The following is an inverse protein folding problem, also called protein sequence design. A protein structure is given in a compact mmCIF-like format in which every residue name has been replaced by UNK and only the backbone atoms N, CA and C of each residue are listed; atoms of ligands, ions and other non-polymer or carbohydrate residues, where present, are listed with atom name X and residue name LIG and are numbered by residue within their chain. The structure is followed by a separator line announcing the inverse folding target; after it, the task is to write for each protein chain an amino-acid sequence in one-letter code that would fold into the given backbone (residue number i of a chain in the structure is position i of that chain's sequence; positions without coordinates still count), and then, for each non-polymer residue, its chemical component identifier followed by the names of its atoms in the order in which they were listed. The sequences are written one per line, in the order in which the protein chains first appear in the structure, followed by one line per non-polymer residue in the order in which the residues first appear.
data_IF_944563616016
#
_entry.id   IF_944563616016
#
_cell.length_a   1.000
_cell.length_b   1.000
_cell.length_c   1.000
_cell.angle_alpha   90.00
_cell.angle_beta   90.00
_cell.angle_gamma   90.00
#
_symmetry.space_group_name_H-M   'P 1'
#
loop_
_entity.id
_entity.type
_entity.pdbx_description
1 polymer ?
#
# COMPACT_ATOMS: atom_id res chain seq x y z
N UNK A 1 -2.04 -21.24 4.67
CA UNK A 1 -0.66 -21.46 3.27
C UNK A 1 -0.59 -22.26 3.07
N UNK A 2 -0.64 -23.11 2.26
CA UNK A 2 -0.07 -24.44 1.65
C UNK A 2 1.16 -24.76 2.19
N UNK A 3 1.06 -26.03 2.32
CA UNK A 3 2.55 -26.69 2.95
C UNK A 3 3.87 -26.35 1.72
N UNK A 4 3.55 -26.39 0.47
CA UNK A 4 4.42 -26.12 -0.46
C UNK A 4 5.22 -24.81 -0.36
N UNK A 5 4.05 -23.93 -0.42
CA UNK A 5 4.71 -22.28 -0.09
C UNK A 5 5.41 -21.75 1.25
N UNK A 6 5.14 -22.72 2.23
CA UNK A 6 5.48 -22.72 3.56
C UNK A 6 7.34 -22.80 3.32
N UNK A 7 7.19 -24.23 2.66
CA UNK A 7 8.66 -24.59 2.20
C UNK A 7 9.51 -23.53 1.04
N UNK A 8 8.93 -23.55 0.42
CA UNK A 8 9.05 -22.36 -0.56
C UNK A 8 9.61 -20.81 0.24
N UNK A 9 9.01 -20.27 1.13
CA UNK A 9 9.56 -19.36 2.16
C UNK A 9 10.62 -19.53 2.78
N UNK A 10 10.83 -20.62 3.45
CA UNK A 10 11.51 -20.88 4.22
C UNK A 10 12.97 -21.66 3.53
N UNK A 11 13.48 -21.90 1.80
CA UNK A 11 14.28 -21.96 1.11
C UNK A 11 14.73 -20.72 0.87
N UNK A 12 13.55 -19.65 0.52
CA UNK A 12 14.35 -18.49 0.49
C UNK A 12 15.03 -17.84 1.51
N UNK A 13 14.52 -17.49 2.76
CA UNK A 13 15.00 -16.89 3.73
C UNK A 13 16.44 -17.83 4.26
N UNK A 14 16.41 -18.99 3.52
CA UNK A 14 18.00 -19.24 3.75
C UNK A 14 18.83 -18.76 2.79
N UNK A 15 17.91 -18.28 1.91
CA UNK A 15 19.18 -18.22 0.26
C UNK A 15 19.75 -19.39 -0.56
N UNK A 16 18.38 -20.42 -0.42
CA UNK A 16 18.99 -21.71 -1.27
C UNK A 16 18.26 -21.38 -2.73
N UNK A 17 17.63 -20.69 -2.46
CA UNK A 17 16.50 -20.62 -3.98
C UNK A 17 17.08 -19.94 -5.28
N UNK A 18 17.51 -20.29 -6.61
CA UNK A 18 18.21 -19.76 -7.41
C UNK A 18 16.92 -18.92 -8.60
N UNK A 19 17.23 -17.90 -9.01
CA UNK A 19 16.30 -17.15 -10.15
C UNK A 19 15.79 -18.64 -11.48
N UNK A 20 14.46 -18.47 -11.51
CA UNK A 20 13.92 -17.29 -11.42
C UNK A 20 12.91 -17.83 -9.88
N UNK A 21 13.62 -18.35 -8.99
CA UNK A 21 12.63 -19.58 -7.85
C UNK A 21 12.29 -17.92 -6.93
N UNK A 22 13.32 -17.05 -6.63
CA UNK A 22 13.42 -16.27 -5.60
C UNK A 22 12.97 -15.37 -6.28
N UNK A 23 12.23 -15.00 -7.60
CA UNK A 23 11.70 -13.58 -8.03
C UNK A 23 10.57 -13.31 -7.31
N UNK A 24 9.83 -14.29 -6.63
CA UNK A 24 8.20 -14.16 -6.26
C UNK A 24 8.30 -13.56 -4.84
N UNK A 25 9.58 -13.35 -3.82
CA UNK A 25 9.66 -13.53 -2.68
C UNK A 25 10.56 -11.77 -3.29
N UNK A 26 11.04 -11.34 -4.07
CA UNK A 26 11.71 -10.10 -4.49
C UNK A 26 10.92 -8.85 -4.22
N UNK A 27 11.75 -7.89 -4.33
CA UNK A 27 11.11 -6.54 -5.28
C UNK A 27 10.14 -6.76 -6.42
N UNK A 28 8.80 -6.20 -6.29
CA UNK A 28 8.02 -6.79 -7.60
C UNK A 28 8.88 -5.53 -8.57
N UNK A 29 8.85 -5.86 -9.93
CA UNK A 29 9.20 -4.86 -11.05
C UNK A 29 7.92 -4.08 -11.05
N UNK A 30 7.93 -2.79 -11.27
CA UNK A 30 7.21 -1.56 -11.88
C UNK A 30 5.68 -1.80 -12.90
N UNK A 31 6.42 -3.15 -13.99
CA UNK A 31 5.79 -3.45 -15.32
C UNK A 31 6.11 -5.09 -15.31
N UNK A 32 5.56 -5.88 -15.91
CA UNK A 32 6.04 -6.89 -16.46
C UNK A 32 4.96 -7.33 -17.46
N UNK A 33 6.00 -8.20 -18.45
CA UNK A 33 5.90 -8.11 -19.76
C UNK A 33 5.92 -9.48 -20.19
N UNK A 34 4.88 -10.58 -20.82
CA UNK A 34 4.95 -11.76 -20.84
C UNK A 34 4.89 -12.14 -22.27
N UNK A 35 5.68 -13.44 -22.81
CA UNK A 35 5.10 -13.78 -24.39
C UNK A 35 4.65 -15.29 -23.76
N UNK A 36 3.36 -15.28 -23.24
CA UNK A 36 2.73 -16.66 -22.92
C UNK A 36 2.76 -17.74 -24.00
N UNK A 37 3.31 -18.19 -25.06
CA UNK A 37 3.20 -18.90 -26.00
C UNK A 37 4.71 -19.02 -25.71
N UNK A 38 5.82 -18.59 -25.58
CA UNK A 38 7.27 -18.89 -25.35
C UNK A 38 7.91 -19.06 -24.12
N UNK A 39 6.76 -18.50 -23.08
CA UNK A 39 7.34 -18.04 -21.90
C UNK A 39 6.14 -18.40 -20.90
N UNK A 40 5.48 -19.54 -20.93
CA UNK A 40 3.83 -20.19 -20.47
C UNK A 40 3.91 -20.04 -18.68
N UNK A 41 5.13 -20.04 -18.19
CA UNK A 41 5.07 -19.75 -16.40
C UNK A 41 5.68 -18.15 -16.16
N UNK A 42 5.59 -17.18 -17.19
CA UNK A 42 5.80 -15.90 -16.68
C UNK A 42 6.96 -15.60 -16.18
N UNK A 43 8.31 -16.31 -16.34
CA UNK A 43 9.54 -16.19 -15.81
C UNK A 43 10.55 -15.22 -16.49
N UNK A 44 9.95 -15.03 -17.63
CA UNK A 44 11.03 -13.69 -18.39
C UNK A 44 10.02 -12.88 -18.77
N UNK A 45 10.47 -11.51 -17.96
CA UNK A 45 9.96 -10.16 -17.93
C UNK A 45 10.89 -9.52 -19.54
N UNK A 46 9.74 -8.92 -20.15
CA UNK A 46 9.98 -8.76 -21.51
C UNK A 46 10.02 -7.36 -21.43
N UNK A 47 9.81 -6.40 -20.30
CA UNK A 47 9.55 -4.86 -20.47
C UNK A 47 10.96 -3.72 -20.77
N UNK A 48 11.98 -4.82 -20.57
CA UNK A 48 13.17 -3.78 -21.21
C UNK A 48 13.60 -4.38 -22.61
N UNK A 49 12.86 -5.35 -22.99
CA UNK A 49 13.18 -5.75 -24.59
C UNK A 49 12.64 -4.61 -25.51
N UNK A 50 13.67 -4.42 -26.80
CA UNK A 50 13.62 -3.52 -27.70
C UNK A 50 12.70 -4.02 -28.58
N UNK A 51 12.27 -5.32 -28.97
CA UNK A 51 11.23 -6.29 -29.46
C UNK A 51 10.35 -5.98 -29.42
N UNK A 52 10.06 -6.12 -27.86
CA UNK A 52 8.46 -6.17 -27.23
C UNK A 52 7.86 -4.36 -26.56
N UNK A 53 8.99 -3.77 -27.10
CA UNK A 53 8.44 -2.22 -26.76
C UNK A 53 7.45 -1.63 -27.66
N UNK A 54 7.23 -1.93 -28.49
CA UNK A 54 5.67 -1.95 -29.30
C UNK A 54 4.27 -2.39 -28.58
N UNK A 55 4.57 -3.85 -28.29
CA UNK A 55 3.26 -4.21 -28.03
C UNK A 55 3.22 -3.84 -26.62
N UNK A 56 4.35 -3.30 -25.80
CA UNK A 56 4.65 -3.01 -24.13
C UNK A 56 3.41 -1.53 -24.21
N UNK A 57 3.41 -0.54 -25.05
CA UNK A 57 2.63 0.52 -25.18
C UNK A 57 1.60 0.14 -25.85
N UNK A 58 1.20 -0.37 -26.48
CA UNK A 58 -0.13 -0.86 -26.57
C UNK A 58 -0.90 -1.18 -25.86
N UNK A 59 -0.40 -2.56 -24.93
CA UNK A 59 -1.14 -3.23 -24.03
C UNK A 59 -1.37 -2.42 -23.06
N UNK A 60 -0.10 -1.83 -22.85
CA UNK A 60 -0.41 -0.14 -21.70
C UNK A 60 -1.32 0.57 -22.12
N UNK A 61 -1.51 1.02 -23.08
CA UNK A 61 -2.37 1.92 -23.49
C UNK A 61 -3.73 1.31 -23.64
N UNK A 62 -4.10 0.06 -23.49
CA UNK A 62 -5.03 -1.18 -23.28
C UNK A 62 -5.40 -0.74 -21.91
N UNK A 63 -4.72 -1.13 -20.99
CA UNK A 63 -4.90 -1.39 -20.03
C UNK A 63 -5.57 0.32 -19.47
N UNK A 64 -4.70 1.06 -19.36
CA UNK A 64 -5.31 2.07 -18.68
C UNK A 64 -6.89 3.24 -19.67
N UNK A 65 -7.00 2.34 -21.00
CA UNK A 65 -8.21 3.03 -21.59
C UNK A 65 -9.47 1.79 -20.35
N UNK A 66 -8.86 0.86 -20.55
CA UNK A 66 -9.68 0.00 -19.67
C UNK A 66 -10.58 0.26 -18.69
N UNK A 67 -9.07 0.59 -17.88
CA UNK A 67 -9.30 1.05 -16.39
C UNK A 67 -10.26 2.23 -15.95
N UNK A 68 -9.89 3.28 -17.25
CA UNK A 68 -11.24 4.67 -17.15
C UNK A 68 -12.46 4.14 -17.70
N UNK A 69 -12.80 3.22 -18.75
CA UNK A 69 -13.78 2.64 -19.36
C UNK A 69 -14.46 2.41 -18.41
N UNK A 70 -14.24 1.41 -17.19
CA UNK A 70 -14.61 0.35 -16.36
C UNK A 70 -15.26 1.08 -14.90
N UNK A 71 -14.65 2.97 -14.94
CA UNK A 71 -14.28 3.40 -13.98
C UNK A 71 -14.18 2.90 -12.73
N UNK A 72 -12.73 2.26 -12.72
CA UNK A 72 -12.37 0.67 -11.58
C UNK A 72 -11.99 1.53 -10.58
N UNK A 73 -12.54 1.67 -9.39
CA UNK A 73 -12.22 2.37 -8.42
C UNK A 73 -11.42 1.82 -7.51
N UNK A 74 -10.56 0.76 -7.68
CA UNK A 74 -9.38 -0.08 -7.11
C UNK A 74 -8.44 1.00 -7.12
N UNK A 75 -8.56 1.86 -7.48
CA UNK A 75 -7.46 3.03 -7.39
C UNK A 75 -7.22 3.85 -5.90
N UNK A 76 -8.63 3.69 -5.24
CA UNK A 76 -8.91 3.84 -3.59
C UNK A 76 -8.65 2.88 -2.65
N UNK A 77 -7.91 3.89 -1.69
CA UNK A 77 -7.75 2.97 -0.31
C UNK A 77 -9.19 2.11 -0.28
N UNK A 78 -9.40 0.57 0.01
CA UNK A 78 -10.69 0.05 0.02
C UNK A 78 -12.09 0.92 1.01
N UNK A 79 -11.30 1.47 2.20
CA UNK A 79 -12.12 2.09 2.83
C UNK A 79 -13.24 3.50 2.26
N UNK A 80 -12.13 4.04 1.59
CA UNK A 80 -12.76 5.02 0.89
C UNK A 80 -13.81 4.43 -0.04
N UNK A 81 -13.71 3.47 -0.67
CA UNK A 81 -14.26 2.76 -1.64
C UNK A 81 -16.18 2.94 -0.57
N UNK A 82 -16.19 2.57 0.24
CA UNK A 82 -17.04 2.08 1.13
C UNK A 82 -17.72 3.57 1.78
N UNK A 83 -16.58 4.57 2.12
CA UNK A 83 -16.75 6.21 3.15
C UNK A 83 -17.26 6.75 1.55
N UNK A 84 -16.88 7.42 0.94
CA UNK A 84 -17.37 7.46 -0.45
C UNK A 84 -18.87 7.16 -0.75
N UNK A 85 -19.12 5.91 -1.05
CA UNK A 85 -20.50 4.87 -1.36
C UNK A 85 -21.43 5.58 -0.43
N UNK A 86 -21.59 6.24 0.66
CA UNK A 86 -22.47 6.11 1.63
C UNK A 86 -23.41 6.76 0.76
N UNK A 87 -25.09 5.81 1.20
CA UNK A 87 -26.08 6.49 0.61
C UNK A 87 -26.62 5.69 -1.11
N UNK A 88 -25.09 5.38 -1.48
CA UNK A 88 -25.30 4.75 -3.05
C UNK A 88 -24.65 3.54 -2.78
N UNK A 89 -24.27 2.75 -4.33
CA UNK A 89 -23.04 2.22 -4.49
C UNK A 89 -21.83 2.27 -5.11
N UNK A 90 -21.12 1.47 -4.91
CA UNK A 90 -19.41 1.39 -5.28
C UNK A 90 -19.52 1.75 -6.80
N UNK A 91 -20.73 1.30 -7.58
CA UNK A 91 -20.62 1.47 -8.84
C UNK A 91 -20.74 2.92 -9.52
N UNK A 92 -22.09 3.32 -8.63
CA UNK A 92 -23.08 4.26 -9.41
C UNK A 92 -21.58 5.55 -8.64
N UNK A 93 -21.03 5.57 -7.03
CA UNK A 93 -20.07 6.77 -6.60
C UNK A 93 -18.67 6.57 -8.10
N UNK A 94 -18.71 5.46 -8.31
CA UNK A 94 -17.56 5.58 -9.27
C UNK A 94 -17.67 6.16 -10.72
N UNK A 95 -19.13 6.66 -10.90
CA UNK A 95 -19.80 7.46 -12.20
C UNK A 95 -19.82 8.54 -12.23
N UNK A 96 -19.50 9.18 -10.68
CA UNK A 96 -19.70 10.52 -10.11
C UNK A 96 -18.18 11.04 -10.25
N UNK A 97 -18.02 12.03 -11.05
CA UNK A 97 -16.87 12.82 -10.78
C UNK A 97 -16.40 13.63 -10.17
N UNK A 98 -17.10 14.14 -9.05
CA UNK A 98 -16.95 14.78 -8.03
C UNK A 98 -17.02 14.12 -6.77
N UNK A 99 -17.39 12.50 -6.87
CA UNK A 99 -17.02 11.81 -5.79
C UNK A 99 -15.52 10.99 -6.18
N UNK A 100 -15.40 10.86 -7.21
CA UNK A 100 -14.22 10.12 -7.76
C UNK A 100 -13.64 10.83 -9.24
N UNK A 101 -12.65 11.81 -9.01
CA UNK A 101 -11.70 12.07 -9.64
C UNK A 101 -11.11 11.54 -10.65
N UNK A 102 -11.34 10.26 -11.28
CA UNK A 102 -10.62 8.90 -11.59
C UNK A 102 -9.00 9.55 -12.26
N UNK A 103 -9.20 10.18 -13.16
CA UNK A 103 -8.57 10.55 -14.22
C UNK A 103 -7.14 10.80 -13.41
N UNK A 104 -7.52 11.89 -12.43
CA UNK A 104 -6.35 12.91 -11.39
C UNK A 104 -5.81 11.80 -10.69
N UNK A 105 -6.27 11.12 -10.09
CA UNK A 105 -6.52 9.60 -9.04
C UNK A 105 -5.12 8.44 -9.73
N UNK A 106 -5.54 8.32 -11.01
CA UNK A 106 -4.57 7.06 -11.80
C UNK A 106 -3.48 7.72 -12.43
N UNK A 107 -3.48 9.25 -12.32
CA UNK A 107 -2.53 9.69 -12.48
C UNK A 107 -1.52 9.93 -11.40
N UNK A 108 -1.92 10.25 -10.46
CA UNK A 108 -1.20 10.05 -9.42
C UNK A 108 -0.59 9.00 -8.63
N UNK A 109 -1.49 7.85 -9.31
CA UNK A 109 -1.10 5.70 -8.81
C UNK A 109 0.23 5.97 -9.75
N UNK A 110 0.08 6.22 -11.04
CA UNK A 110 0.91 5.97 -12.15
C UNK A 110 2.40 6.59 -11.41
N UNK A 111 2.58 7.69 -11.19
CA UNK A 111 3.70 8.45 -10.61
C UNK A 111 3.97 7.99 -9.20
N UNK A 112 3.08 7.54 -8.55
CA UNK A 112 3.86 6.66 -7.31
C UNK A 112 4.23 5.09 -7.60
N UNK A 113 3.77 4.63 -8.99
CA UNK A 113 4.31 3.29 -9.04
C UNK A 113 5.63 3.31 -9.80
N UNK A 114 6.23 3.99 -10.78
CA UNK A 114 6.69 4.33 -11.60
C UNK A 114 8.32 5.17 -10.82
N UNK A 115 9.76 4.19 -10.42
CA UNK A 115 9.70 4.57 -9.24
C UNK A 115 11.68 5.23 -9.67
N UNK A 116 11.49 6.26 -10.70
CA UNK A 116 12.21 6.85 -11.36
C UNK A 116 12.91 7.88 -10.36
N UNK A 117 14.05 8.14 -9.58
CA UNK A 117 14.00 9.17 -8.99
C UNK A 117 14.14 10.36 -9.47
N UNK A 118 14.05 10.51 -10.95
CA UNK A 118 14.07 12.10 -11.79
C UNK A 118 11.97 12.74 -11.22
N UNK A 119 11.36 11.76 -11.59
CA UNK A 119 9.87 11.65 -11.08
C UNK A 119 9.67 11.97 -9.97
N UNK A 120 10.36 12.19 -8.76
CA UNK A 120 9.90 12.46 -7.50
C UNK A 120 9.50 13.89 -6.92
N UNK A 121 9.81 14.98 -8.22
CA UNK A 121 9.18 16.27 -8.15
C UNK A 121 7.65 15.88 -8.74
N UNK A 122 7.21 15.07 -9.41
CA UNK A 122 6.20 15.22 -9.91
C UNK A 122 4.95 14.47 -8.87
N UNK A 123 5.88 13.52 -8.28
CA UNK A 123 4.66 13.08 -7.05
C UNK A 123 4.37 13.82 -5.63
N UNK A 124 5.48 14.84 -5.68
CA UNK A 124 5.44 16.01 -4.99
C UNK A 124 3.93 16.96 -5.25
N UNK A 125 3.86 17.16 -6.49
CA UNK A 125 2.56 18.20 -7.07
C UNK A 125 1.46 17.98 -6.40
N UNK A 126 1.74 16.58 -5.76
CA UNK A 126 0.29 15.66 -5.50
C UNK A 126 0.00 15.60 -3.70
N UNK A 127 0.72 16.38 -3.07
CA UNK A 127 0.70 15.81 -1.44
C UNK A 127 -0.11 16.95 -1.39
N UNK A 128 -0.90 18.36 -1.76
CA UNK A 128 -1.55 19.05 -1.33
C UNK A 128 -2.91 19.12 -1.85
N UNK A 129 -3.34 18.39 -3.11
CA UNK A 129 -4.55 17.99 -4.05
C UNK A 129 -5.81 18.14 -2.61
N UNK A 130 -6.67 18.34 -3.32
CA UNK A 130 -7.90 18.31 -2.60
C UNK A 130 -8.45 16.85 -2.26
N UNK A 131 -8.49 16.27 -3.43
CA UNK A 131 -8.63 14.74 -3.10
C UNK A 131 -7.92 13.74 -2.32
N UNK A 132 -8.15 13.30 -1.11
CA UNK A 132 -7.53 12.54 -0.53
C UNK A 132 -6.81 10.86 -1.26
N UNK A 133 -7.48 10.46 -2.11
CA UNK A 133 -6.52 9.12 -2.74
C UNK A 133 -5.43 10.00 -3.49
N UNK A 134 -5.87 11.12 -4.13
CA UNK A 134 -4.54 11.63 -4.67
C UNK A 134 -3.46 11.45 -3.82
N UNK A 135 -3.17 12.36 -2.50
CA UNK A 135 -2.68 13.00 -1.20
C UNK A 135 -2.02 11.10 -0.79
N UNK A 136 -3.05 10.31 -0.79
CA UNK A 136 -2.48 8.72 -0.48
C UNK A 136 -1.60 8.34 -1.73
N UNK A 137 -1.53 8.50 -2.96
CA UNK A 137 -0.02 7.76 -3.72
C UNK A 137 0.70 8.52 -3.77
N UNK A 138 0.38 10.08 -3.02
CA UNK A 138 1.39 10.48 -3.34
C UNK A 138 2.28 10.42 -1.78
N UNK A 139 2.11 10.14 -1.16
CA UNK A 139 2.28 9.48 0.25
C UNK A 139 3.21 8.00 -0.33
N UNK A 140 2.56 7.62 -0.93
CA UNK A 140 3.03 5.55 -1.65
C UNK A 140 4.34 6.08 -2.65
N UNK A 141 4.10 7.15 -3.22
CA UNK A 141 4.88 7.82 -4.40
C UNK A 141 6.32 7.60 -3.47
N UNK A 142 6.66 8.77 -2.60
CA UNK A 142 7.60 8.42 -1.70
C UNK A 142 7.92 7.44 -1.15
N UNK A 143 7.10 6.45 -0.42
CA UNK A 143 7.28 5.15 0.11
C UNK A 143 8.15 4.25 -0.64
N UNK A 144 7.49 4.24 -2.16
CA UNK A 144 8.08 3.35 -3.12
C UNK A 144 9.50 3.59 -3.94
N UNK A 145 9.67 4.96 -3.53
CA UNK A 145 11.24 5.49 -4.33
C UNK A 145 12.72 5.32 -2.51
N UNK A 146 11.30 4.58 -1.70
CA UNK A 146 12.78 4.20 -0.48
C UNK A 146 13.49 5.70 0.28
N UNK A 147 14.55 4.81 1.09
CA UNK A 147 15.30 6.31 1.71
C UNK A 147 15.38 7.25 1.45
N UNK A 148 16.20 6.91 -0.50
CA UNK A 148 16.83 8.46 -0.88
C UNK A 148 15.58 9.59 -1.02
N UNK A 149 14.04 9.47 -1.30
CA UNK A 149 13.15 9.99 -1.64
C UNK A 149 12.67 10.32 -0.28
N UNK A 150 12.26 9.08 0.57
CA UNK A 150 12.07 9.77 2.52
C UNK A 150 12.92 10.59 2.72
N UNK A 151 14.89 10.66 2.38
CA UNK A 151 15.75 11.72 3.31
C UNK A 151 15.17 12.90 3.10
N UNK A 152 14.76 13.23 1.55
CA UNK A 152 14.81 14.34 0.87
C UNK A 152 13.10 15.11 0.77
N UNK A 153 12.17 14.32 1.20
CA UNK A 153 10.82 14.62 1.44
C UNK A 153 10.11 14.70 2.93
N UNK A 154 11.04 14.79 3.86
CA UNK A 154 11.33 15.19 5.17
C UNK A 154 9.39 16.05 5.85
N UNK A 155 9.67 16.97 5.49
CA UNK A 155 8.42 18.14 5.00
C UNK A 155 7.17 17.49 4.84
N UNK A 156 7.02 16.82 3.83
CA UNK A 156 5.96 16.66 3.01
C UNK A 156 5.01 15.31 3.97
N UNK A 157 6.05 14.32 4.01
CA UNK A 157 6.30 13.00 4.64
C UNK A 157 5.61 13.72 6.36
N UNK A 158 5.77 14.85 7.10
CA UNK A 158 5.31 15.58 8.43
C UNK A 158 3.81 15.89 8.19
N UNK A 159 3.58 16.90 6.90
CA UNK A 159 2.53 16.78 6.08
C UNK A 159 1.43 15.81 6.13
N UNK A 160 1.79 15.23 5.50
CA UNK A 160 0.90 13.73 5.10
C UNK A 160 0.73 12.80 6.43
N UNK A 161 1.58 12.94 7.15
CA UNK A 161 1.04 12.17 8.83
C UNK A 161 0.27 13.17 9.67
N UNK A 162 -0.21 14.25 9.04
CA UNK A 162 -1.43 14.94 10.28
C UNK A 162 -2.53 15.22 8.89
N UNK A 163 -2.42 14.53 8.10
CA UNK A 163 -3.56 14.57 6.94
C UNK A 163 -4.81 14.25 7.37
N UNK A 164 -5.89 15.00 6.57
CA UNK A 164 -7.63 14.16 7.43
C UNK A 164 -7.55 12.45 6.62
N UNK A 165 -7.11 12.26 5.76
CA UNK A 165 -7.29 11.42 5.60
C UNK A 165 -6.40 9.87 6.36
N UNK A 166 -6.90 9.10 6.98
CA UNK A 166 -5.76 8.09 7.78
C UNK A 166 -5.04 7.17 6.64
N UNK A 167 -5.64 6.96 5.30
CA UNK A 167 -5.00 6.16 4.65
C UNK A 167 -3.47 6.92 4.18
N UNK A 168 -3.72 8.33 3.98
CA UNK A 168 -2.49 9.27 3.49
C UNK A 168 -1.26 9.42 4.87
N UNK A 169 -1.91 9.41 5.56
CA UNK A 169 -1.63 9.27 7.15
C UNK A 169 -0.63 8.46 6.99
N UNK A 170 -1.44 6.81 6.87
CA UNK A 170 -0.87 5.55 7.70
C UNK A 170 0.12 5.23 6.34
N UNK A 171 0.31 6.02 5.35
CA UNK A 171 1.29 5.43 4.38
C UNK A 171 2.11 6.24 4.20
N UNK A 172 2.25 7.58 4.58
CA UNK A 172 3.21 8.69 5.35
C UNK A 172 4.28 7.72 6.44
N UNK A 173 3.34 7.40 7.42
CA UNK A 173 3.94 7.05 8.93
C UNK A 173 4.76 5.70 8.29
N UNK A 174 4.23 4.75 7.62
CA UNK A 174 4.80 3.79 6.84
C UNK A 174 6.43 3.96 6.28
N UNK A 175 6.24 4.70 5.28
CA UNK A 175 7.66 5.47 4.89
C UNK A 175 8.84 6.12 5.61
N UNK A 176 8.48 6.73 6.75
CA UNK A 176 9.09 7.56 7.82
C UNK A 176 9.66 6.58 8.40
N UNK A 177 8.93 5.68 9.31
CA UNK A 177 9.02 4.41 9.79
C UNK A 177 10.31 3.81 9.30
N UNK A 178 10.19 3.07 8.30
CA UNK A 178 10.73 1.91 7.37
C UNK A 178 11.90 2.98 6.88
N UNK A 179 11.90 3.84 6.48
CA UNK A 179 13.44 4.67 5.76
C UNK A 179 14.04 5.92 6.44
N UNK A 180 13.62 6.51 7.74
CA UNK A 180 14.03 7.34 7.93
C UNK A 180 15.02 7.60 9.06
N UNK A 181 16.16 8.01 9.26
CA UNK A 181 17.38 8.18 9.85
C UNK A 181 16.92 8.53 11.19
N UNK A 182 16.34 9.85 11.24
CA UNK A 182 15.86 10.45 12.33
C UNK A 182 14.49 9.60 13.39
N UNK A 183 15.65 9.34 14.22
CA UNK A 183 14.41 8.87 15.41
C UNK A 183 13.67 9.81 16.10
N UNK A 184 13.58 10.56 16.07
CA UNK A 184 12.17 11.25 16.76
C UNK A 184 11.35 11.43 15.59
N UNK A 185 11.49 11.67 14.52
CA UNK A 185 10.28 11.41 12.70
C UNK A 185 9.86 9.90 13.10
N UNK A 186 10.81 9.27 13.16
CA UNK A 186 10.45 7.42 13.47
C UNK A 186 9.25 7.10 14.57
N UNK A 187 9.51 8.28 15.40
CA UNK A 187 9.01 8.35 17.41
C UNK A 187 6.81 8.64 16.45
N UNK A 188 7.23 9.72 15.78
CA UNK A 188 6.58 10.37 15.68
C UNK A 188 5.32 9.38 14.60
N UNK A 189 6.01 8.69 13.43
CA UNK A 189 5.53 7.79 12.69
C UNK A 189 5.07 6.44 13.55
N UNK A 190 5.80 6.14 14.00
CA UNK A 190 5.07 5.17 15.21
C UNK A 190 3.98 5.25 16.08
N UNK A 191 3.88 6.44 16.50
CA UNK A 191 2.54 7.17 17.82
C UNK A 191 1.72 6.91 16.70
N UNK A 192 1.70 7.69 15.35
CA UNK A 192 0.48 7.75 14.28
C UNK A 192 0.08 6.45 14.13
N UNK A 193 0.77 5.29 13.83
CA UNK A 193 0.40 4.27 13.26
C UNK A 193 -0.25 3.11 14.41
N UNK A 194 -0.04 3.87 15.93
CA UNK A 194 -0.62 3.62 17.02
C UNK A 194 -1.85 3.92 17.33
N UNK A 195 -1.79 4.92 16.98
CA UNK A 195 -3.18 5.83 16.76
C UNK A 195 -4.04 5.17 15.77
N UNK A 196 -4.04 5.02 14.59
CA UNK A 196 -4.98 4.55 13.69
C UNK A 196 -5.59 2.93 13.75
N UNK A 197 -4.33 2.10 13.99
CA UNK A 197 -4.93 1.19 14.84
C UNK A 197 -5.84 0.35 15.27
N UNK A 198 -6.20 0.51 16.68
CA UNK A 198 -7.56 0.64 17.24
C UNK A 198 -8.96 0.12 16.11
N UNK A 199 -9.35 -0.80 16.60
CA UNK A 199 -10.68 -0.73 15.83
C UNK A 199 -11.88 -0.63 16.73
N UNK A 200 -11.96 1.02 16.78
CA UNK A 200 -13.12 1.33 17.41
C UNK A 200 -14.36 1.81 16.83
N UNK A 201 -15.49 2.56 17.21
CA UNK A 201 -16.77 2.72 16.89
C UNK A 201 -16.44 4.23 15.91
N UNK A 202 -15.37 4.41 15.97
CA UNK A 202 -15.02 6.05 15.36
C UNK A 202 -13.82 5.63 14.38
N UNK A 203 -13.43 4.34 14.57
CA UNK A 203 -11.96 4.09 13.23
C UNK A 203 -12.62 2.86 12.39
N UNK A 204 -12.73 2.96 11.01
CA UNK A 204 -13.31 1.55 10.10
C UNK A 204 -12.18 0.68 9.65
N UNK A 205 -12.86 -0.37 10.35
CA UNK A 205 -12.08 -2.08 10.06
C UNK A 205 -11.09 -1.80 9.03
N UNK A 206 -11.09 -0.93 7.89
CA UNK A 206 -10.33 -1.08 7.09
C UNK A 206 -8.90 0.36 7.14
N UNK A 207 -9.07 0.90 8.01
CA UNK A 207 -8.00 1.82 8.75
C UNK A 207 -7.16 1.05 9.85
N UNK A 208 -8.08 0.53 10.34
CA UNK A 208 -7.32 -0.18 11.52
C UNK A 208 -6.22 -1.98 11.09
N UNK A 209 -7.67 -1.59 9.78
CA UNK A 209 -6.82 -3.35 8.67
C UNK A 209 -5.05 -2.72 7.91
N UNK A 210 -5.32 -1.69 7.68
CA UNK A 210 -4.16 -1.01 7.03
C UNK A 210 -2.95 -0.58 8.05
N UNK A 211 -3.28 -0.16 9.36
CA UNK A 211 -2.58 0.37 10.51
C UNK A 211 -1.62 -0.73 10.71
N UNK A 212 -2.96 -2.01 11.38
CA UNK A 212 -1.94 -2.79 11.63
C UNK A 212 -0.89 -3.76 10.79
N UNK A 213 -1.55 -4.03 9.81
CA UNK A 213 -0.68 -4.45 8.36
C UNK A 213 0.76 -3.61 8.71
N UNK A 214 0.57 -2.39 8.57
CA UNK A 214 1.90 -1.59 8.69
C UNK A 214 3.26 -2.04 10.16
N UNK A 215 2.30 -1.89 11.22
CA UNK A 215 2.65 -2.50 12.46
C UNK A 215 3.33 -3.82 12.27
N UNK A 216 2.72 -4.90 11.39
CA UNK A 216 3.15 -6.19 11.49
C UNK A 216 4.52 -6.51 10.70
N UNK A 217 4.53 -5.08 9.65
CA UNK A 217 5.54 -5.52 9.10
C UNK A 217 6.86 -4.85 9.06
N UNK A 218 6.88 -3.65 10.20
CA UNK A 218 7.56 -2.38 10.75
C UNK A 218 8.21 -3.80 12.20
N UNK A 219 7.42 -4.59 12.50
CA UNK A 219 7.72 -5.38 13.67
C UNK A 219 8.63 -4.89 14.82
N UNK A 220 10.16 -4.94 14.63
CA UNK A 220 11.48 -4.70 15.43
C UNK A 220 10.75 -3.40 16.18
N UNK A 221 10.01 -2.36 15.55
CA UNK A 221 10.26 -0.71 16.35
C UNK A 221 8.76 -0.51 17.08
N UNK A 222 8.03 -1.73 17.18
CA UNK A 222 7.03 -2.16 18.30
C UNK A 222 7.33 -2.96 19.01
N UNK A 223 8.05 -2.96 19.48
CA UNK A 223 8.45 -4.31 20.56
C UNK A 223 8.14 -3.24 21.97
N UNK A 224 8.54 -2.49 22.24
CA UNK A 224 8.38 -1.26 23.16
C UNK A 224 6.94 -1.27 23.21
N UNK A 225 5.91 -1.10 22.07
CA UNK A 225 4.64 -1.13 22.19
C UNK A 225 3.56 -2.78 22.30
N UNK A 226 4.42 -3.55 22.51
CA UNK A 226 3.55 -4.78 22.32
C UNK A 226 2.37 -4.84 23.56
N UNK A 227 2.26 -3.80 25.22
CA UNK A 227 1.41 -4.29 25.62
C UNK A 227 0.10 -3.37 25.47
N UNK A 228 0.54 -2.17 24.72
CA UNK A 228 -0.54 -1.25 24.01
C UNK A 228 -1.25 -2.08 22.71
N UNK A 229 -0.26 -2.90 22.44
CA UNK A 229 -0.98 -3.43 21.02
C UNK A 229 -1.96 -4.89 21.44
N UNK A 230 -1.77 -5.28 22.37
CA UNK A 230 -2.24 -6.40 23.10
C UNK A 230 -3.69 -5.92 23.75
N UNK A 231 -3.71 -4.72 23.88
CA UNK A 231 -4.73 -3.82 24.70
C UNK A 231 -5.70 -3.53 23.52
N UNK A 232 -5.64 -3.84 22.38
CA UNK A 232 -6.08 -3.17 21.28
C UNK A 232 -7.71 -4.11 20.89
N UNK A 233 -8.75 -3.38 20.50
CA UNK A 233 -10.03 -3.97 20.66
C UNK A 233 -10.06 -5.00 19.56
N UNK A 234 -10.53 -6.28 20.12
CA UNK A 234 -10.83 -7.09 18.63
C UNK A 234 -12.57 -7.08 18.10
N UNK A 235 -13.14 -6.57 18.53
CA UNK A 235 -14.61 -6.10 17.76
C UNK A 235 -14.71 -5.09 18.40
N UNK A 236 -16.36 -4.75 17.75
CA UNK A 236 -16.86 -4.06 18.41
C UNK A 236 -16.79 -2.27 17.68
N UNK A 237 -15.72 -2.54 16.64
CA UNK A 237 -14.95 -1.18 15.84
C UNK A 237 -16.47 -0.85 14.72
N UNK A 238 -16.27 0.22 14.21
CA UNK A 238 -17.14 0.50 13.07
C UNK A 238 -16.37 -1.05 11.60
N UNK A 239 -17.74 -1.15 10.74
CA UNK A 239 -17.57 -2.10 9.88
C UNK A 239 -18.55 -1.99 8.76
N UNK A 240 -18.41 -1.92 7.69
CA UNK A 240 -19.69 -1.76 6.52
C UNK A 240 -19.83 -3.13 6.79
N UNK A 241 -19.68 -4.20 6.54
CA UNK A 241 -20.14 -5.31 6.61
C UNK A 241 -19.61 -6.73 7.57
N UNK A 242 -20.35 -6.97 8.31
CA UNK A 242 -19.52 -8.35 9.44
C UNK A 242 -18.39 -9.26 8.83
N UNK A 243 -18.57 -9.51 7.48
CA UNK A 243 -17.55 -10.38 7.09
C UNK A 243 -16.31 -10.04 7.06
N UNK A 244 -15.87 -8.55 7.30
CA UNK A 244 -14.74 -7.83 7.64
C UNK A 244 -14.03 -7.72 9.10
N UNK A 245 -14.89 -8.21 9.95
CA UNK A 245 -15.22 -8.10 11.71
C UNK A 245 -13.72 -9.14 11.79
N UNK A 246 -13.40 -10.29 11.24
CA UNK A 246 -12.42 -11.38 11.83
C UNK A 246 -10.92 -11.10 11.33
N UNK A 247 -10.78 -9.63 10.29
CA UNK A 247 -9.52 -9.63 10.08
C UNK A 247 -8.53 -9.08 10.76
N UNK A 248 -9.66 -8.03 11.34
CA UNK A 248 -8.54 -7.00 12.45
C UNK A 248 -8.16 -8.07 13.52
N UNK A 249 -9.10 -9.23 13.72
CA UNK A 249 -8.86 -10.07 15.27
C UNK A 249 -7.41 -11.27 14.57
N UNK A 250 -7.66 -11.41 13.22
CA UNK A 250 -6.46 -12.18 12.97
C UNK A 250 -5.12 -11.59 12.47
N UNK A 251 -5.37 -10.61 12.33
CA UNK A 251 -4.15 -9.11 11.81
C UNK A 251 -3.10 -9.50 13.39
N UNK A 252 -4.02 -9.07 14.73
CA UNK A 252 -3.44 -8.52 15.63
C UNK A 252 -2.69 -9.72 16.71
N UNK A 253 -3.90 -10.78 16.29
CA UNK A 253 -3.19 -12.30 16.78
C UNK A 253 -2.03 -13.07 16.45
N UNK A 254 -1.80 -12.20 14.74
CA UNK A 254 -0.26 -12.66 13.96
C UNK A 254 0.72 -11.62 14.41
N UNK A 255 0.25 -10.37 14.51
CA UNK A 255 1.12 -9.61 15.22
C UNK A 255 1.45 -9.52 16.44
N UNK A 256 0.98 -9.51 17.57
CA UNK A 256 1.61 -9.90 19.17
C UNK A 256 2.04 -11.09 18.83
N UNK A 257 1.91 -12.51 18.08
CA UNK A 257 2.85 -13.59 18.12
C UNK A 257 3.95 -13.56 17.79
N UNK A 258 4.22 -12.67 17.03
CA UNK A 258 5.62 -12.18 15.60
C UNK A 258 6.57 -11.29 16.57
N UNK A 259 6.23 -10.44 17.47
CA UNK A 259 6.67 -9.12 18.58
C UNK A 259 6.79 -9.95 19.90
N UNK A 260 6.02 -11.43 20.22
CA UNK A 260 6.56 -11.94 21.33
C UNK A 260 7.61 -13.08 21.03
N UNK A 261 7.86 -13.56 20.11
CA UNK A 261 9.16 -14.26 19.19
C UNK A 261 10.90 -13.35 19.11
N UNK A 262 10.81 -12.20 19.38
CA UNK A 262 12.22 -11.50 18.96
C UNK A 262 12.48 -11.09 20.62
#
# INVERSE_FOLDING_TARGET
MTPSTAAWKRDFDKGLLAEPQKHFWGLKPTEELYDLQNDPDEVNNLVGSTAASKKLKELRKALNNWCLEIRDVGFLPEGEIHSRSVGTTPYEMGHDDKLYPLERIMTAANWATHKDVDELPDVKKYIDDDDSAVRYWAAVGILNRGAPAVAVSVNELKTLMNDASPYAQIAAAYAVAKYSEDSALVQTAVATLLELAPWTPQQDVFVSIMALNAIDKLDGLFATSLSQIKAMPTNGGRSPNGRYNGYVKGILAKTIRDLERR
#
